data_IF_460367366860
#
_entry.id   IF_460367366860
#
_cell.length_a   1.000
_cell.length_b   1.000
_cell.length_c   1.000
_cell.angle_alpha   90.00
_cell.angle_beta   90.00
_cell.angle_gamma   90.00
#
_symmetry.space_group_name_H-M   'P 1'
#
loop_
_entity.id
_entity.type
_entity.pdbx_description
1 polymer ?
#
# COMPACT_ATOMS: atom_id res chain seq x y z
N UNK A 1 60.96 10.67 -38.55
CA UNK A 1 59.20 11.60 -38.11
C UNK A 1 57.83 10.91 -38.57
N UNK A 2 57.58 10.13 -37.73
CA UNK A 2 56.30 9.66 -37.69
C UNK A 2 55.35 10.65 -36.96
N UNK A 3 54.55 10.88 -37.95
CA UNK A 3 53.21 11.69 -37.74
C UNK A 3 52.29 11.01 -36.91
N UNK A 4 51.97 11.00 -35.80
CA UNK A 4 50.75 10.22 -35.01
C UNK A 4 49.66 10.95 -35.92
N UNK A 5 48.47 10.40 -36.05
CA UNK A 5 47.01 10.18 -36.76
C UNK A 5 46.78 10.72 -35.26
N UNK A 6 46.24 12.15 -34.91
CA UNK A 6 45.30 12.28 -33.79
C UNK A 6 43.60 11.46 -33.99
N UNK A 7 43.15 10.49 -33.41
CA UNK A 7 41.84 10.05 -32.84
C UNK A 7 41.06 11.08 -33.16
N UNK A 8 40.36 11.55 -33.53
CA UNK A 8 39.28 12.32 -33.63
C UNK A 8 38.20 11.56 -32.63
N UNK A 9 38.23 11.83 -31.06
CA UNK A 9 37.00 10.96 -30.26
C UNK A 9 35.59 11.80 -30.53
N UNK A 10 35.33 10.38 -31.22
CA UNK A 10 33.88 10.78 -31.33
C UNK A 10 32.79 11.50 -29.97
N UNK A 11 32.40 12.62 -30.66
CA UNK A 11 31.63 13.25 -29.49
C UNK A 11 30.27 12.18 -29.75
N UNK A 12 30.23 11.56 -28.46
CA UNK A 12 29.46 10.64 -27.52
C UNK A 12 27.96 11.43 -27.55
N UNK A 13 27.12 11.23 -28.36
CA UNK A 13 25.88 11.86 -28.45
C UNK A 13 25.21 12.42 -26.67
N UNK A 14 25.87 13.28 -25.87
CA UNK A 14 25.07 13.44 -24.92
C UNK A 14 23.67 13.63 -25.00
N UNK A 15 22.36 13.04 -24.31
CA UNK A 15 21.35 12.81 -24.13
C UNK A 15 20.88 14.78 -24.31
N UNK A 16 20.42 15.21 -25.08
CA UNK A 16 19.28 16.35 -25.81
C UNK A 16 17.90 16.24 -25.46
N UNK A 17 17.91 16.21 -24.01
CA UNK A 17 16.89 15.95 -23.22
C UNK A 17 17.16 17.20 -23.09
N UNK A 18 15.70 18.63 -23.94
CA UNK A 18 15.77 19.77 -23.88
C UNK A 18 15.77 20.69 -22.53
N UNK A 19 16.51 20.49 -22.05
CA UNK A 19 16.30 22.07 -20.78
C UNK A 19 15.83 23.71 -21.46
N UNK A 20 14.59 23.83 -21.66
CA UNK A 20 14.69 25.44 -22.17
C UNK A 20 15.31 25.99 -21.30
N UNK A 21 16.31 27.11 -21.35
CA UNK A 21 17.09 27.81 -21.13
C UNK A 21 16.56 28.83 -20.26
N UNK A 22 14.71 28.75 -20.17
CA UNK A 22 14.55 29.87 -19.05
C UNK A 22 14.33 28.99 -17.56
N UNK A 23 14.33 27.39 -17.99
CA UNK A 23 14.05 26.46 -16.80
C UNK A 23 15.42 26.15 -16.05
N UNK A 24 16.47 26.67 -16.63
CA UNK A 24 18.18 25.99 -15.92
C UNK A 24 17.97 26.32 -14.36
N UNK A 25 18.92 25.83 -13.61
CA UNK A 25 18.73 26.16 -12.55
C UNK A 25 20.40 25.93 -12.36
N UNK A 26 21.00 25.08 -12.12
CA UNK A 26 22.88 24.50 -12.65
C UNK A 26 22.88 23.06 -12.81
N UNK A 27 23.95 22.67 -13.18
CA UNK A 27 24.56 22.02 -13.25
C UNK A 27 25.50 20.98 -11.75
N UNK A 28 25.56 20.13 -10.99
CA UNK A 28 26.53 19.48 -10.89
C UNK A 28 27.06 18.14 -11.74
N UNK A 29 28.83 18.18 -11.76
CA UNK A 29 29.49 17.66 -11.93
C UNK A 29 30.32 16.68 -10.97
N UNK A 30 29.61 15.19 -10.92
CA UNK A 30 30.32 14.46 -10.31
C UNK A 30 31.17 13.37 -10.80
N UNK A 31 32.76 14.02 -10.85
CA UNK A 31 33.66 13.20 -11.14
C UNK A 31 34.17 12.01 -10.70
N UNK A 32 33.88 11.50 -9.39
CA UNK A 32 33.95 10.44 -8.75
C UNK A 32 33.03 9.29 -9.48
N UNK A 33 31.66 9.78 -9.68
CA UNK A 33 30.73 8.66 -10.06
C UNK A 33 30.61 8.79 -11.75
N UNK A 34 31.37 9.79 -12.14
CA UNK A 34 31.24 10.47 -13.55
C UNK A 34 30.21 10.73 -14.09
N UNK A 35 28.92 11.41 -13.29
CA UNK A 35 27.83 12.03 -13.65
C UNK A 35 27.83 13.13 -13.62
N UNK A 36 26.91 14.09 -14.76
CA UNK A 36 26.52 15.25 -14.52
C UNK A 36 24.90 15.46 -14.11
N UNK A 37 24.34 15.77 -13.07
CA UNK A 37 23.31 15.80 -12.88
C UNK A 37 22.70 17.57 -13.16
N UNK A 38 21.93 17.62 -13.42
CA UNK A 38 21.33 18.75 -14.02
C UNK A 38 19.88 19.11 -13.61
N UNK A 39 19.55 20.46 -12.77
CA UNK A 39 18.91 20.58 -11.83
C UNK A 39 18.39 22.61 -12.90
N UNK A 40 16.85 21.64 -12.55
CA UNK A 40 15.73 23.01 -13.39
C UNK A 40 14.31 22.77 -12.66
N UNK A 41 13.88 24.37 -12.97
CA UNK A 41 12.58 24.81 -12.15
C UNK A 41 11.50 24.22 -12.07
N UNK A 42 11.43 22.80 -12.82
CA UNK A 42 9.97 22.14 -13.39
C UNK A 42 10.33 20.66 -13.07
N UNK A 43 11.83 20.51 -12.10
CA UNK A 43 11.92 19.24 -11.60
C UNK A 43 10.84 18.03 -10.73
N UNK A 44 9.83 19.27 -9.87
CA UNK A 44 8.65 18.36 -9.78
C UNK A 44 7.82 17.84 -10.26
N UNK A 45 7.46 18.72 -11.73
CA UNK A 45 6.42 18.35 -12.30
C UNK A 45 7.03 17.18 -13.69
N UNK A 46 8.50 17.37 -14.10
CA UNK A 46 9.04 16.72 -14.63
C UNK A 46 9.10 15.33 -14.00
N UNK A 47 9.32 15.33 -12.43
CA UNK A 47 9.02 14.01 -12.11
C UNK A 47 7.67 12.88 -12.03
N UNK A 48 6.59 13.69 -12.03
CA UNK A 48 5.29 13.22 -11.30
C UNK A 48 4.60 13.04 -13.34
N UNK A 49 5.34 13.78 -13.89
CA UNK A 49 5.01 13.74 -15.58
C UNK A 49 5.19 12.58 -15.94
N UNK A 50 6.48 12.79 -16.38
CA UNK A 50 7.53 11.84 -17.36
C UNK A 50 8.02 10.34 -16.69
N UNK A 51 8.52 10.92 -15.23
CA UNK A 51 9.33 9.83 -14.83
C UNK A 51 8.67 8.26 -14.10
N UNK A 52 7.99 9.02 -13.24
CA UNK A 52 6.27 8.48 -12.97
C UNK A 52 6.05 7.04 -14.03
N UNK A 53 5.69 7.76 -15.44
CA UNK A 53 5.26 7.28 -16.00
C UNK A 53 5.89 5.93 -16.81
N UNK A 54 7.07 6.22 -16.93
CA UNK A 54 8.25 5.62 -17.80
C UNK A 54 8.73 3.97 -16.17
N UNK A 55 8.72 4.67 -15.11
CA UNK A 55 8.89 3.38 -13.87
C UNK A 55 8.16 2.90 -14.32
N UNK A 56 6.35 3.65 -14.14
CA UNK A 56 5.28 2.64 -13.85
C UNK A 56 5.33 1.37 -15.24
N UNK A 57 5.07 1.62 -16.27
CA UNK A 57 5.43 0.68 -17.65
C UNK A 57 5.93 -0.01 -17.45
N UNK A 58 7.19 -0.12 -16.14
CA UNK A 58 8.73 -0.97 -16.37
C UNK A 58 7.62 -1.71 -14.76
N UNK A 59 7.03 -1.59 -13.79
CA UNK A 59 6.65 -1.84 -12.56
C UNK A 59 5.00 -3.06 -13.32
N UNK A 60 4.65 -2.62 -14.07
CA UNK A 60 3.31 -3.08 -15.04
C UNK A 60 3.94 -4.16 -15.57
N UNK A 61 5.12 -4.35 -16.33
CA UNK A 61 5.39 -5.29 -16.99
C UNK A 61 5.94 -6.73 -15.89
N UNK A 62 6.65 -6.15 -15.07
CA UNK A 62 7.75 -6.22 -14.29
C UNK A 62 6.73 -7.48 -13.10
N UNK A 63 5.30 -6.76 -12.30
CA UNK A 63 4.25 -7.16 -11.89
C UNK A 63 3.11 -7.36 -12.07
N UNK A 64 2.97 -8.25 -13.10
CA UNK A 64 1.96 -7.93 -13.77
C UNK A 64 1.00 -9.35 -13.07
N UNK A 65 1.70 -10.50 -12.92
CA UNK A 65 1.03 -11.46 -12.66
C UNK A 65 0.51 -11.12 -11.04
N UNK A 66 1.39 -10.81 -10.16
CA UNK A 66 0.91 -9.97 -8.48
C UNK A 66 -0.06 -9.04 -8.77
N UNK A 67 -0.17 -8.15 -9.57
CA UNK A 67 -0.88 -7.06 -9.81
C UNK A 67 -2.60 -7.91 -10.46
N UNK A 68 -2.40 -8.95 -11.09
CA UNK A 68 -3.55 -9.45 -11.15
C UNK A 68 -4.07 -10.14 -10.14
N UNK A 69 -3.39 -10.64 -8.94
CA UNK A 69 -4.22 -11.38 -8.06
C UNK A 69 -4.14 -10.58 -6.75
N UNK A 70 -3.49 -9.82 -6.84
CA UNK A 70 -3.93 -8.40 -5.83
C UNK A 70 -5.65 -7.77 -6.54
N UNK A 71 -5.60 -7.62 -7.67
CA UNK A 71 -7.02 -7.22 -8.39
C UNK A 71 -8.19 -8.13 -8.08
N UNK A 72 -7.79 -9.14 -8.31
CA UNK A 72 -9.18 -10.22 -7.85
C UNK A 72 -9.79 -10.22 -6.44
N UNK A 73 -8.44 -10.22 -5.18
CA UNK A 73 -8.78 -9.82 -3.51
C UNK A 73 -9.67 -8.29 -3.53
N UNK A 74 -8.99 -7.70 -4.41
CA UNK A 74 -9.38 -6.42 -4.23
C UNK A 74 -10.69 -6.09 -4.59
N UNK A 75 -11.10 -6.83 -5.88
CA UNK A 75 -12.50 -6.88 -6.29
C UNK A 75 -13.72 -7.29 -5.70
N UNK A 76 -13.25 -8.50 -4.89
CA UNK A 76 -14.15 -8.77 -3.81
C UNK A 76 -14.32 -8.20 -2.58
N UNK A 77 -13.41 -7.71 -2.09
CA UNK A 77 -13.28 -6.57 -0.83
C UNK A 77 -14.58 -5.25 -1.24
N UNK A 78 -14.03 -4.78 -2.24
CA UNK A 78 -14.88 -3.02 -2.84
C UNK A 78 -16.05 -3.99 -3.18
N UNK A 79 -16.34 -4.94 -3.76
CA UNK A 79 -17.99 -5.82 -3.74
C UNK A 79 -18.60 -5.77 -2.83
N UNK A 80 -18.01 -6.15 -1.65
CA UNK A 80 -18.66 -6.40 -0.44
C UNK A 80 -18.87 -5.33 0.36
N UNK A 81 -17.95 -4.13 0.43
CA UNK A 81 -18.37 -2.67 0.49
C UNK A 81 -19.26 -1.71 0.07
N UNK A 82 -19.27 -1.93 -1.12
CA UNK A 82 -19.84 -1.40 -2.14
C UNK A 82 -21.19 -1.80 -1.94
N UNK A 83 -21.93 -3.17 -2.01
CA UNK A 83 -23.10 -3.83 -1.93
C UNK A 83 -23.47 -3.18 -0.26
N UNK A 84 -22.51 -3.99 0.63
CA UNK A 84 -22.81 -3.62 1.85
C UNK A 84 -23.41 -1.95 2.52
N UNK A 85 -22.98 -0.76 1.44
CA UNK A 85 -23.33 0.87 1.85
C UNK A 85 -24.82 0.30 1.22
N UNK A 86 -24.58 0.11 0.07
CA UNK A 86 -26.16 0.41 -0.30
C UNK A 86 -27.25 -0.61 0.02
N UNK A 87 -26.85 -1.79 0.91
CA UNK A 87 -27.71 -2.55 1.84
C UNK A 87 -28.17 -1.80 3.71
N UNK A 88 -26.87 -1.38 3.89
CA UNK A 88 -27.09 -0.64 5.28
C UNK A 88 -28.06 1.28 5.15
N UNK A 89 -27.89 1.49 3.88
CA UNK A 89 -28.52 2.39 3.50
C UNK A 89 -29.97 2.13 3.29
N UNK A 90 -30.33 1.13 2.58
CA UNK A 90 -32.03 0.92 2.54
C UNK A 90 -32.69 0.45 3.75
N UNK A 91 -31.56 -0.29 5.14
CA UNK A 91 -31.85 -0.71 6.49
C UNK A 91 -31.38 0.67 7.26
N UNK A 92 -31.64 1.84 7.05
CA UNK A 92 -30.47 2.75 8.13
C UNK A 92 -29.91 2.70 9.18
N UNK A 93 -28.83 1.47 8.88
CA UNK A 93 -28.02 0.72 9.37
C UNK A 93 -26.75 1.72 9.88
N UNK A 94 -26.72 3.10 10.84
CA UNK A 94 -25.94 3.94 10.49
C UNK A 94 -24.43 3.72 11.50
N UNK A 95 -24.22 2.05 12.00
CA UNK A 95 -23.23 1.46 12.21
C UNK A 95 -22.38 1.13 10.77
N UNK A 96 -23.35 0.23 10.31
CA UNK A 96 -22.80 -0.48 8.95
C UNK A 96 -22.19 0.99 7.95
N UNK A 97 -23.12 2.01 7.57
CA UNK A 97 -23.23 3.33 7.01
C UNK A 97 -21.67 3.90 7.23
N UNK A 98 -21.33 3.59 8.58
CA UNK A 98 -20.17 4.05 8.95
C UNK A 98 -18.94 3.36 8.71
N UNK A 99 -18.87 1.72 9.17
CA UNK A 99 -17.84 0.80 8.83
C UNK A 99 -17.65 1.21 6.93
N UNK A 100 -18.81 0.84 6.51
CA UNK A 100 -18.78 1.34 4.69
C UNK A 100 -17.26 1.87 4.42
N UNK A 101 -18.17 3.55 5.00
CA UNK A 101 -17.49 4.69 4.37
C UNK A 101 -15.68 4.69 4.50
N UNK A 102 -15.35 4.14 6.30
CA UNK A 102 -14.36 3.60 6.44
C UNK A 102 -13.41 2.93 6.13
N UNK A 103 -14.12 1.75 5.40
CA UNK A 103 -13.65 0.29 4.80
C UNK A 103 -13.09 1.06 3.15
N UNK A 104 -14.15 1.86 2.78
CA UNK A 104 -13.81 2.63 1.38
C UNK A 104 -12.45 3.34 1.63
N UNK A 105 -12.51 4.08 2.73
CA UNK A 105 -11.26 4.82 2.67
C UNK A 105 -10.24 3.77 2.53
N UNK A 106 -10.19 2.86 3.65
CA UNK A 106 -8.75 1.89 3.29
C UNK A 106 -8.56 1.38 1.87
N UNK A 107 -9.71 1.15 1.46
CA UNK A 107 -9.88 0.59 0.13
C UNK A 107 -8.83 1.23 -0.74
N UNK A 108 -9.11 2.58 -0.46
CA UNK A 108 -8.60 3.96 -1.83
C UNK A 108 -7.08 3.79 -1.22
N UNK A 109 -6.91 4.01 -0.03
CA UNK A 109 -5.32 3.93 0.66
C UNK A 109 -4.53 2.82 0.02
N UNK A 110 -5.18 1.63 0.01
CA UNK A 110 -4.55 0.84 -0.45
C UNK A 110 -4.16 0.88 -2.00
N UNK A 111 -5.33 1.47 -2.69
CA UNK A 111 -4.63 1.57 -3.77
C UNK A 111 -3.26 3.07 -4.08
N UNK A 112 -3.66 3.64 -3.57
CA UNK A 112 -2.85 4.81 -3.18
C UNK A 112 -0.98 4.44 -3.29
N UNK A 113 -1.34 3.52 -1.88
CA UNK A 113 0.24 2.47 -1.64
C UNK A 113 0.65 1.58 -2.88
N UNK A 114 -0.46 1.39 -3.51
CA UNK A 114 0.29 0.51 -5.05
C UNK A 114 0.61 1.84 -6.39
N UNK A 115 -0.18 2.76 -6.35
CA UNK A 115 0.39 3.46 -7.14
C UNK A 115 1.67 4.14 -6.50
N UNK A 116 2.14 4.70 -5.52
CA UNK A 116 3.35 4.84 -4.82
C UNK A 116 4.57 4.22 -5.35
N UNK A 117 4.27 2.84 -5.15
CA UNK A 117 5.19 1.70 -5.39
C UNK A 117 5.41 1.26 -7.05
N UNK A 118 4.34 1.82 -7.68
CA UNK A 118 4.39 1.48 -9.25
C UNK A 118 4.77 2.74 -9.24
N UNK A 119 5.53 4.02 -8.96
CA UNK A 119 5.90 4.96 -9.16
C UNK A 119 7.32 5.11 -8.97
N UNK A 120 7.91 4.45 -8.21
CA UNK A 120 9.17 3.72 -7.79
C UNK A 120 9.24 4.52 -6.15
N UNK A 121 8.67 4.25 -5.23
CA UNK A 121 8.36 4.66 -3.46
C UNK A 121 8.32 3.45 -2.82
N UNK A 122 9.48 2.71 -2.34
CA UNK A 122 9.87 1.44 -1.57
C UNK A 122 9.62 1.93 -0.32
N UNK A 123 9.79 2.87 -0.01
CA UNK A 123 9.85 3.49 1.61
C UNK A 123 7.97 3.91 2.15
N UNK A 124 7.58 4.91 1.61
CA UNK A 124 5.91 5.35 1.49
C UNK A 124 4.92 4.30 1.64
N UNK A 125 4.80 3.42 0.83
CA UNK A 125 3.49 2.79 0.81
C UNK A 125 3.02 1.86 1.88
N UNK A 126 3.91 1.53 3.00
CA UNK A 126 3.87 0.88 3.74
C UNK A 126 3.51 1.47 5.30
N UNK A 127 3.82 3.05 4.93
CA UNK A 127 3.05 4.11 5.68
C UNK A 127 1.97 4.43 5.95
N UNK A 128 1.45 4.26 4.44
CA UNK A 128 -0.12 4.83 4.35
C UNK A 128 -0.72 3.13 4.57
N UNK A 129 -0.20 2.14 4.38
CA UNK A 129 -0.78 0.34 5.09
C UNK A 129 -0.70 0.44 6.40
N UNK A 130 -0.32 1.21 7.35
CA UNK A 130 -0.59 1.48 8.49
C UNK A 130 -2.25 1.96 8.85
N UNK A 131 -2.42 3.05 8.18
CA UNK A 131 -3.84 4.10 8.68
C UNK A 131 -4.52 3.02 8.32
N UNK A 132 -4.77 1.52 6.85
CA UNK A 132 -5.65 0.91 6.77
C UNK A 132 -5.90 0.21 8.02
N UNK A 133 -4.52 -0.64 8.95
CA UNK A 133 -4.78 -1.51 9.68
C UNK A 133 -5.72 -0.77 11.14
N UNK A 134 -4.98 0.83 11.05
CA UNK A 134 -6.23 1.56 12.19
C UNK A 134 -7.53 1.30 12.24
N UNK A 135 -7.99 1.58 10.58
CA UNK A 135 -9.57 1.59 10.11
C UNK A 135 -10.10 0.06 10.80
N UNK A 136 -9.24 -1.22 10.19
CA UNK A 136 -9.80 -2.64 10.34
C UNK A 136 -9.72 -2.88 11.65
N UNK A 137 -9.17 -1.92 12.54
CA UNK A 137 -9.24 -2.46 13.70
C UNK A 137 -10.11 -1.39 14.60
N UNK A 138 -10.49 -0.27 14.08
CA UNK A 138 -11.81 0.46 14.76
C UNK A 138 -12.64 -0.18 14.13
N UNK A 139 -13.16 -0.61 12.94
CA UNK A 139 -14.45 -1.31 12.23
C UNK A 139 -14.45 -2.51 13.29
N UNK A 140 -13.47 -3.24 13.45
CA UNK A 140 -13.55 -4.20 14.77
C UNK A 140 -14.04 -3.88 16.03
N UNK A 141 -13.59 -2.35 16.70
CA UNK A 141 -14.03 -2.24 17.53
C UNK A 141 -15.67 -1.65 17.57
N UNK A 142 -16.19 -1.13 16.24
CA UNK A 142 -17.78 -1.17 16.34
C UNK A 142 -18.48 -2.48 16.01
N UNK A 143 -17.86 -3.67 15.91
CA UNK A 143 -18.52 -5.10 15.89
C UNK A 143 -18.58 -5.63 16.98
N UNK A 144 -17.28 -5.31 17.87
CA UNK A 144 -17.32 -6.19 19.35
C UNK A 144 -17.83 -5.25 20.60
N UNK A 145 -17.94 -4.25 20.24
CA UNK A 145 -18.59 -3.27 22.02
C UNK A 145 -19.31 -2.21 21.33
N UNK A 146 -20.50 -2.75 21.79
CA UNK A 146 -22.18 -2.17 21.70
C UNK A 146 -21.70 -0.23 21.38
N UNK A 147 -20.84 0.25 22.52
CA UNK A 147 -20.74 1.96 22.39
C UNK A 147 -20.21 2.68 21.29
N UNK A 148 -19.15 1.57 20.79
CA UNK A 148 -18.12 2.04 20.44
C UNK A 148 -18.24 3.05 19.07
N UNK A 149 -19.23 2.63 18.42
CA UNK A 149 -19.69 3.77 17.01
C UNK A 149 -19.91 5.59 17.55
N UNK A 150 -21.01 5.01 18.39
CA UNK A 150 -21.10 6.35 19.64
C UNK A 150 -20.05 6.93 20.07
N UNK A 151 -19.02 6.61 20.21
CA UNK A 151 -17.61 6.93 21.16
C UNK A 151 -16.79 7.69 19.60
N UNK A 152 -17.05 7.09 18.68
CA UNK A 152 -16.28 7.54 17.70
C UNK A 152 -17.21 8.69 17.33
N UNK A 153 -18.26 8.77 17.01
CA UNK A 153 -19.51 9.79 16.22
C UNK A 153 -19.00 11.39 17.39
N UNK A 154 -18.85 10.87 18.64
CA UNK A 154 -18.60 11.91 19.44
C UNK A 154 -17.22 12.49 19.42
N UNK A 155 -16.52 11.82 18.95
CA UNK A 155 -15.01 12.35 18.48
C UNK A 155 -14.28 11.48 19.86
N UNK A 156 -14.25 11.12 20.39
CA UNK A 156 -13.50 10.59 21.70
C UNK A 156 -12.74 9.54 21.32
N UNK A 157 -12.55 8.59 20.10
CA UNK A 157 -12.25 7.48 19.81
C UNK A 157 -10.44 7.82 19.96
N UNK A 158 -10.12 6.34 20.74
CA UNK A 158 -8.78 6.30 21.27
C UNK A 158 -8.21 5.32 19.88
N UNK A 159 -7.92 5.62 18.91
CA UNK A 159 -7.09 4.91 17.93
C UNK A 159 -6.59 3.61 18.20
N UNK A 160 -5.32 4.30 19.27
CA UNK A 160 -4.48 3.15 19.44
C UNK A 160 -5.09 2.11 20.54
N UNK A 161 -6.09 2.43 21.08
CA UNK A 161 -6.89 1.03 21.83
C UNK A 161 -7.47 0.27 20.80
N UNK A 162 -8.08 0.78 19.55
CA UNK A 162 -9.19 0.22 19.10
C UNK A 162 -8.14 -1.23 17.98
N UNK A 163 -6.61 -1.45 18.43
CA UNK A 163 -5.73 -2.43 18.19
C UNK A 163 -5.74 -3.23 18.25
N UNK A 164 -6.82 -3.43 19.66
CA UNK A 164 -6.93 -4.62 20.93
C UNK A 164 -8.14 -5.73 19.61
N UNK A 165 -9.15 -5.05 19.26
CA UNK A 165 -10.40 -5.40 18.58
C UNK A 165 -10.04 -5.95 17.53
N UNK A 166 -8.67 -5.10 16.41
CA UNK A 166 -8.34 -5.90 15.33
C UNK A 166 -7.78 -7.12 15.62
N UNK A 167 -7.10 -7.50 16.25
CA UNK A 167 -6.00 -8.36 16.90
C UNK A 167 -7.11 -9.59 17.24
N UNK A 168 -7.95 -9.31 18.49
CA UNK A 168 -9.47 -10.46 18.51
C UNK A 168 -9.68 -10.83 16.59
N UNK A 169 -10.06 -9.87 16.15
CA UNK A 169 -10.52 -9.96 15.03
C UNK A 169 -9.84 -11.12 13.76
N UNK A 170 -8.61 -10.21 13.51
CA UNK A 170 -7.65 -10.65 12.67
C UNK A 170 -6.14 -11.51 13.36
N UNK A 171 -6.24 -12.73 13.49
CA UNK A 171 -4.94 -13.21 14.28
C UNK A 171 -3.96 -12.65 13.08
N UNK A 172 -2.69 -12.55 14.05
CA UNK A 172 -1.26 -12.08 13.29
C UNK A 172 -1.31 -10.07 12.98
N UNK A 173 -2.55 -9.53 13.37
CA UNK A 173 -2.72 -8.28 12.64
C UNK A 173 -1.57 -7.21 13.69
N UNK A 174 -1.63 -7.75 14.91
CA UNK A 174 -0.67 -6.94 16.04
C UNK A 174 0.90 -7.13 15.82
N UNK A 175 1.06 -8.26 14.67
CA UNK A 175 2.54 -8.77 14.48
C UNK A 175 3.22 -7.11 13.04
N UNK A 176 1.51 -7.66 12.73
CA UNK A 176 1.67 -6.90 11.08
C UNK A 176 1.76 -4.98 11.49
N UNK A 177 1.00 -4.74 12.30
CA UNK A 177 0.97 -2.98 13.08
C UNK A 177 2.13 -2.98 13.63
N UNK A 178 3.05 -3.94 13.90
CA UNK A 178 4.48 -4.07 14.52
C UNK A 178 5.13 -3.59 13.68
N UNK A 179 5.13 -4.10 12.37
CA UNK A 179 6.33 -4.10 11.67
C UNK A 179 6.47 -2.97 10.97
N UNK A 180 4.74 -1.92 10.56
CA UNK A 180 4.43 -1.18 9.73
C UNK A 180 4.99 0.21 10.55
N UNK A 181 4.53 -0.04 11.80
CA UNK A 181 4.74 0.93 13.20
C UNK A 181 6.87 1.33 13.09
N UNK A 182 7.24 -0.16 13.83
CA UNK A 182 8.87 -0.23 13.68
C UNK A 182 9.49 0.40 12.56
N UNK A 183 9.22 -0.11 11.66
CA UNK A 183 10.17 0.13 9.93
C UNK A 183 9.90 1.25 9.23
N UNK A 184 8.88 1.05 9.39
CA UNK A 184 8.02 2.28 8.04
C UNK A 184 7.95 3.20 8.51
N UNK A 185 6.80 3.71 9.77
CA UNK A 185 6.82 5.14 10.24
C UNK A 185 7.47 5.67 10.85
N UNK A 186 7.85 4.70 12.22
CA UNK A 186 8.88 5.48 12.90
C UNK A 186 10.66 5.79 12.22
N UNK A 187 10.96 6.35 12.45
CA UNK A 187 12.55 6.42 12.01
C UNK A 187 13.21 4.95 12.38
N UNK A 188 14.12 4.22 11.10
CA UNK A 188 14.35 3.12 11.66
C UNK A 188 15.61 2.71 10.22
N UNK A 189 16.58 1.86 10.29
CA UNK A 189 17.38 1.82 9.43
C UNK A 189 17.08 1.92 7.82
N UNK A 190 15.60 2.00 7.67
CA UNK A 190 15.01 1.98 6.49
C UNK A 190 14.81 3.49 6.10
N UNK A 191 15.31 4.44 6.72
CA UNK A 191 15.35 5.63 6.54
C UNK A 191 16.88 6.33 6.82
N UNK A 192 17.86 5.35 6.82
CA UNK A 192 19.58 5.93 6.92
C UNK A 192 20.00 6.17 5.44
N UNK A 193 19.36 5.50 4.35
CA UNK A 193 19.94 5.65 2.87
C UNK A 193 18.96 6.46 1.76
N UNK A 194 19.11 6.94 1.17
CA UNK A 194 18.45 7.62 -0.19
C UNK A 194 17.66 6.76 -0.91
N UNK A 195 16.77 6.50 -0.30
CA UNK A 195 15.69 5.58 -0.93
C UNK A 195 15.45 7.06 -2.51
N UNK A 196 15.99 6.30 -3.66
CA UNK A 196 16.09 7.48 -5.10
C UNK A 196 15.05 6.65 -5.39
N UNK A 197 14.31 6.91 -6.32
CA UNK A 197 13.41 6.65 -7.01
C UNK A 197 14.02 6.07 -8.52
N UNK A 198 13.97 4.66 -8.51
CA UNK A 198 14.56 3.96 -9.66
C UNK A 198 13.52 3.24 -10.60
N UNK A 199 13.97 2.80 -11.79
CA UNK A 199 13.30 1.75 -12.63
C UNK A 199 13.07 0.89 -12.07
N UNK A 200 12.08 -0.24 -12.35
CA UNK A 200 11.44 -1.52 -11.21
C UNK A 200 12.26 -2.44 -13.08
N UNK A 201 13.39 -3.23 -12.79
CA UNK A 201 14.46 -4.18 -13.66
C UNK A 201 14.57 -5.69 -13.39
N UNK A 202 14.22 -5.75 -12.30
CA UNK A 202 14.06 -6.82 -11.52
C UNK A 202 13.33 -6.88 -10.07
N UNK A 203 12.45 -7.84 -9.23
CA UNK A 203 12.15 -7.81 -8.73
C UNK A 203 13.12 -7.75 -7.46
N UNK A 204 13.16 -6.80 -6.61
CA UNK A 204 14.27 -6.63 -5.56
C UNK A 204 13.38 -6.88 -4.37
N UNK A 205 13.93 -7.30 -3.14
CA UNK A 205 13.96 -7.47 -1.73
C UNK A 205 12.73 -6.71 -1.08
N UNK A 206 13.03 -5.00 -1.08
CA UNK A 206 12.12 -3.78 -1.08
C UNK A 206 10.62 -3.57 -1.73
N UNK A 207 10.71 -4.12 -3.09
CA UNK A 207 9.80 -4.34 -4.19
C UNK A 207 8.74 -5.94 -3.63
N UNK A 208 9.49 -6.68 -3.19
CA UNK A 208 8.62 -7.85 -2.75
C UNK A 208 8.06 -7.73 -1.54
N UNK A 209 8.98 -7.02 -0.99
CA UNK A 209 8.11 -6.69 0.72
C UNK A 209 6.74 -5.83 0.54
N UNK A 210 6.81 -4.38 -0.41
CA UNK A 210 5.82 -4.37 -0.08
C UNK A 210 4.56 -4.31 -1.22
N UNK A 211 4.94 -5.50 -2.03
CA UNK A 211 3.49 -6.03 -2.83
C UNK A 211 2.81 -7.22 -1.74
N UNK A 212 3.72 -8.14 -0.83
CA UNK A 212 3.83 -8.40 0.16
C UNK A 212 2.55 -7.58 1.42
N UNK A 213 3.27 -6.66 1.30
CA UNK A 213 2.20 -6.04 2.55
C UNK A 213 0.75 -5.52 2.20
N UNK A 214 1.29 -5.13 0.56
CA UNK A 214 -0.25 -4.13 0.13
C UNK A 214 -1.29 -5.61 0.34
N UNK A 215 -0.65 -6.93 -0.17
CA UNK A 215 -1.88 -7.96 -0.74
C UNK A 215 -2.15 -8.25 1.17
N UNK A 216 -1.62 -8.38 1.96
CA UNK A 216 -1.90 -8.76 3.19
C UNK A 216 -3.10 -7.59 3.78
N UNK A 217 -2.62 -6.37 3.47
CA UNK A 217 -3.64 -5.52 3.96
C UNK A 217 -4.77 -5.17 2.83
N UNK A 218 -5.10 -5.88 1.80
CA UNK A 218 -5.80 -6.38 0.82
C UNK A 218 -6.66 -7.55 1.61
N UNK A 219 -5.85 -8.09 1.77
CA UNK A 219 -6.50 -9.34 2.57
C UNK A 219 -7.21 -9.56 4.08
N UNK A 220 -6.84 -8.57 4.65
CA UNK A 220 -7.44 -7.96 5.98
C UNK A 220 -8.88 -6.89 5.56
N UNK A 221 -8.66 -6.35 4.83
CA UNK A 221 -9.45 -5.44 4.39
C UNK A 221 -10.54 -6.17 4.12
N UNK A 222 -10.53 -7.17 3.30
CA UNK A 222 -11.45 -8.15 2.98
C UNK A 222 -12.39 -9.19 3.98
N UNK A 223 -11.57 -10.00 4.84
CA UNK A 223 -11.76 -10.68 6.02
C UNK A 223 -13.00 -9.74 6.68
N UNK A 224 -12.14 -8.63 6.86
CA UNK A 224 -12.92 -7.29 8.30
C UNK A 224 -14.45 -7.07 6.95
N UNK A 225 -14.40 -6.91 5.72
CA UNK A 225 -15.74 -6.22 5.12
C UNK A 225 -16.40 -7.49 5.19
N UNK A 226 -16.35 -9.20 5.16
CA UNK A 226 -16.95 -9.67 4.87
C UNK A 226 -17.83 -9.96 6.56
N UNK A 227 -16.89 -9.97 7.49
CA UNK A 227 -17.74 -9.97 8.91
C UNK A 227 -18.77 -8.59 8.87
N UNK A 228 -18.58 -7.60 8.99
CA UNK A 228 -18.97 -6.02 9.09
C UNK A 228 -20.76 -6.56 7.83
N UNK A 229 -20.34 -6.88 7.21
CA UNK A 229 -21.43 -7.16 5.96
C UNK A 229 -21.80 -8.65 6.25
N UNK A 230 -21.78 -9.80 7.21
CA UNK A 230 -22.09 -11.23 7.11
C UNK A 230 -23.73 -11.14 6.84
N UNK A 231 -24.39 -10.57 7.33
CA UNK A 231 -26.04 -10.76 7.39
C UNK A 231 -26.58 -10.42 5.66
N UNK A 232 -25.47 -9.94 4.66
CA UNK A 232 -25.95 -9.21 3.71
C UNK A 232 -26.05 -10.16 2.46
N UNK A 233 -25.15 -11.33 2.88
CA UNK A 233 -24.41 -11.76 2.02
C UNK A 233 -24.69 -13.45 2.48
N UNK A 234 -24.73 -14.70 1.70
CA UNK A 234 -25.20 -15.71 1.99
C UNK A 234 -23.57 -16.64 2.17
N UNK A 235 -22.98 -16.54 1.39
CA UNK A 235 -21.79 -17.19 1.32
C UNK A 235 -20.75 -17.11 1.99
N UNK A 236 -19.86 -17.23 3.23
CA UNK A 236 -19.02 -16.66 4.18
C UNK A 236 -17.65 -17.54 3.72
N UNK A 237 -16.28 -16.93 3.57
CA UNK A 237 -15.07 -17.59 3.22
C UNK A 237 -14.71 -17.66 5.05
N UNK A 238 -14.33 -17.00 5.37
CA UNK A 238 -13.76 -16.54 6.64
C UNK A 238 -14.56 -16.55 7.67
N UNK A 239 -15.74 -16.45 7.77
CA UNK A 239 -16.59 -16.17 8.76
C UNK A 239 -17.25 -17.62 8.98
N UNK A 240 -17.73 -17.95 10.24
CA UNK A 240 -19.37 -18.51 10.35
C UNK A 240 -19.67 -18.03 11.77
N UNK A 241 -21.23 -17.56 11.70
CA UNK A 241 -21.81 -17.06 12.97
C UNK A 241 -22.27 -18.48 13.65
N UNK A 242 -21.64 -17.92 15.33
CA UNK A 242 -21.75 -18.81 16.22
C UNK A 242 -23.08 -18.41 17.14
N UNK A 243 -23.37 -16.60 17.22
CA UNK A 243 -24.74 -16.42 17.63
C UNK A 243 -25.10 -15.18 17.10
N UNK A 244 -25.91 -14.62 17.42
CA UNK A 244 -26.01 -13.02 16.86
C UNK A 244 -25.24 -12.08 16.94
N UNK A 245 -24.30 -12.12 18.33
CA UNK A 245 -23.14 -11.15 18.15
C UNK A 245 -21.80 -12.07 18.10
N UNK A 246 -21.30 -13.36 18.35
CA UNK A 246 -20.54 -13.84 17.90
C UNK A 246 -20.32 -14.58 16.92
N UNK A 247 -18.62 -14.19 16.34
CA UNK A 247 -18.31 -14.98 14.67
C UNK A 247 -16.91 -15.38 15.18
N UNK A 248 -16.92 -17.29 14.28
CA UNK A 248 -15.96 -17.67 14.58
C UNK A 248 -15.24 -17.41 13.12
N UNK A 249 -13.72 -17.35 13.08
CA UNK A 249 -12.66 -17.03 11.95
C UNK A 249 -12.23 -18.37 11.82
N UNK A 250 -12.30 -18.47 10.47
CA UNK A 250 -12.12 -20.27 9.79
C UNK A 250 -11.11 -19.70 8.91
N UNK A 251 -10.12 -20.29 9.44
CA UNK A 251 -8.68 -19.96 8.15
C UNK A 251 -8.19 -21.62 7.56
N UNK A 252 -8.11 -21.45 6.40
CA UNK A 252 -7.93 -22.73 5.89
C UNK A 252 -6.45 -23.42 5.92
N UNK A 253 -5.67 -24.11 6.08
CA UNK A 253 -4.21 -24.80 6.37
C UNK A 253 -3.34 -24.08 5.26
N UNK A 254 -3.73 -23.92 4.22
CA UNK A 254 -3.16 -23.24 2.94
C UNK A 254 -2.91 -21.73 3.56
N UNK A 255 -3.56 -20.93 3.81
CA UNK A 255 -4.09 -19.55 4.22
C UNK A 255 -2.97 -19.02 5.33
N UNK A 256 -3.20 -20.27 6.48
CA UNK A 256 -2.51 -20.12 7.59
C UNK A 256 -0.80 -20.27 7.80
N UNK A 257 -0.44 -21.65 5.87
CA UNK A 257 0.79 -21.49 6.15
C UNK A 257 1.47 -20.30 4.86
N UNK A 258 0.65 -20.25 4.03
CA UNK A 258 1.08 -18.87 3.97
C UNK A 258 1.33 -17.42 4.52
N UNK A 259 0.33 -17.12 5.57
CA UNK A 259 0.51 -16.20 6.40
C UNK A 259 1.47 -16.28 7.38
N UNK A 260 1.61 -17.71 7.63
CA UNK A 260 2.90 -17.75 8.48
C UNK A 260 4.33 -17.63 8.18
N UNK A 261 4.34 -18.36 6.23
CA UNK A 261 5.58 -17.66 5.66
C UNK A 261 5.83 -16.58 5.47
N UNK A 262 5.07 -16.21 5.17
CA UNK A 262 5.18 -14.22 5.11
C UNK A 262 5.52 -14.08 5.94
N UNK A 263 5.37 -14.13 7.49
CA UNK A 263 5.61 -13.85 8.24
C UNK A 263 6.98 -14.04 9.32
N UNK A 264 6.77 -14.87 8.55
CA UNK A 264 8.57 -15.94 9.11
C UNK A 264 9.83 -15.42 8.13
N UNK A 265 9.62 -14.65 6.74
CA UNK A 265 10.43 -14.15 6.32
C UNK A 265 11.06 -12.99 6.49
N UNK A 266 11.92 -13.04 7.42
CA UNK A 266 12.79 -12.26 7.94
C UNK A 266 14.08 -13.30 8.08
#
# INVERSE_FOLDING_TARGET
>A
MKRKKKKKIKQTKFLEGRIHEGNFLGAVIDNENNQIRVYSNDMLQKRIQRDSNIIGKSFDKLCHDELSQMGELFSKATFLISNGFFRANQEESELKLTSSKLLMNASITIQAAVELLRTGYTLQPCMLLRSVIETISTVAYFLMEPDAHQVYLDGKLDVNKTIRYGKQLIPNLGYLQGILSNHFVHISSLHSDLNGITKHIEVTQPLRVNLNMIKVCMWCLFVTSEVTFYDYFDDHIYWTKISEIEYKFKQNEEEKKWMSEFLKEE
#
